data_IF_215060308078
#
_entry.id   IF_215060308078
#
_cell.length_a   1.000
_cell.length_b   1.000
_cell.length_c   1.000
_cell.angle_alpha   90.00
_cell.angle_beta   90.00
_cell.angle_gamma   90.00
#
_symmetry.space_group_name_H-M   'P 1'
#
loop_
_entity.id
_entity.type
_entity.pdbx_description
1 polymer ?
#
# COMPACT_ATOMS: atom_id res chain seq x y z
N UNK A 1 2.25 -3.65 -9.19
CA UNK A 1 3.52 -4.13 -10.81
C UNK A 1 4.23 -5.60 -9.81
N UNK A 2 2.81 -6.07 -9.72
CA UNK A 2 3.29 -7.64 -9.19
C UNK A 2 3.63 -8.81 -10.20
N UNK A 3 3.94 -10.28 -9.88
CA UNK A 3 3.44 -11.20 -11.08
C UNK A 3 1.82 -11.07 -11.08
N UNK A 4 0.85 -11.38 -11.73
CA UNK A 4 -0.12 -11.40 -12.08
C UNK A 4 -0.98 -12.89 -11.50
N UNK A 5 0.19 -13.44 -11.74
CA UNK A 5 -0.37 -14.87 -11.25
C UNK A 5 -0.53 -14.76 -9.49
N UNK A 6 0.19 -14.06 -8.96
CA UNK A 6 -0.10 -13.63 -7.59
C UNK A 6 -1.71 -13.08 -7.20
N UNK A 7 -2.16 -13.16 -7.61
CA UNK A 7 -3.89 -12.13 -7.66
C UNK A 7 -4.15 -11.30 -6.55
N UNK A 8 -2.92 -10.68 -6.55
CA UNK A 8 -3.24 -9.87 -5.12
C UNK A 8 -2.79 -10.25 -3.98
N UNK A 9 -2.49 -11.52 -3.69
CA UNK A 9 -1.60 -12.46 -2.51
C UNK A 9 -0.46 -11.68 -2.69
N UNK A 10 0.36 -10.90 -1.71
CA UNK A 10 1.01 -10.66 -1.53
C UNK A 10 2.00 -11.14 -0.50
N UNK A 11 3.95 -10.97 -0.86
CA UNK A 11 4.57 -11.39 0.07
C UNK A 11 4.46 -12.51 0.76
N UNK A 12 6.06 -13.32 0.85
CA UNK A 12 6.14 -14.18 1.99
C UNK A 12 5.74 -14.16 3.67
N UNK A 13 5.71 -12.40 3.80
CA UNK A 13 5.63 -11.96 5.06
C UNK A 13 4.25 -11.14 5.18
N UNK A 14 2.76 -11.62 3.98
CA UNK A 14 1.65 -10.42 4.18
C UNK A 14 1.45 -9.49 3.54
N UNK A 15 2.77 -8.45 3.63
CA UNK A 15 2.94 -6.81 3.97
C UNK A 15 2.43 -6.73 2.60
N UNK A 16 0.97 -5.90 2.42
CA UNK A 16 0.98 -5.14 0.84
C UNK A 16 2.05 -5.06 0.01
N UNK A 17 1.98 -4.93 -0.85
CA UNK A 17 2.87 -5.20 -2.02
C UNK A 17 3.78 -3.46 -2.40
N UNK A 18 2.75 -2.72 -2.40
CA UNK A 18 3.12 -1.57 -1.93
C UNK A 18 4.37 -0.60 -1.12
N UNK A 19 3.79 -1.56 -0.05
CA UNK A 19 5.26 -0.88 0.97
C UNK A 19 6.65 -1.22 1.13
N UNK A 20 6.85 -2.25 0.01
CA UNK A 20 8.31 -2.65 -0.09
C UNK A 20 8.93 -2.19 -0.81
N UNK A 21 8.96 -0.99 -1.55
CA UNK A 21 9.17 -0.17 -2.57
C UNK A 21 10.02 1.11 -1.86
N UNK A 22 10.59 1.77 -1.17
CA UNK A 22 11.07 2.92 -0.17
C UNK A 22 11.18 3.84 -1.60
N UNK A 23 11.86 3.61 -2.32
CA UNK A 23 12.22 4.93 -3.52
C UNK A 23 12.54 4.33 -4.58
N UNK A 24 12.22 4.68 -5.67
CA UNK A 24 12.64 4.52 -7.36
C UNK A 24 12.86 6.14 -8.05
N UNK A 25 14.49 6.26 -8.29
CA UNK A 25 14.69 7.51 -8.51
C UNK A 25 15.92 7.38 -9.67
N UNK A 26 15.73 8.39 -10.49
CA UNK A 26 17.48 8.72 -11.37
C UNK A 26 18.48 9.05 -10.85
N UNK A 27 19.57 7.60 -11.00
CA UNK A 27 20.98 8.41 -10.49
C UNK A 27 21.35 9.48 -12.10
N UNK A 28 21.72 9.34 -13.18
CA UNK A 28 22.22 10.05 -13.83
C UNK A 28 22.11 9.24 -15.52
N UNK A 29 22.80 10.02 -16.37
CA UNK A 29 23.22 9.28 -17.61
C UNK A 29 24.26 8.87 -17.66
N UNK A 30 24.58 7.95 -18.22
CA UNK A 30 26.01 7.26 -18.38
C UNK A 30 26.10 6.89 -20.32
N UNK A 31 26.80 7.63 -20.51
CA UNK A 31 27.59 7.86 -22.13
C UNK A 31 28.20 6.49 -22.18
N UNK A 32 27.57 5.59 -23.39
CA UNK A 32 27.96 4.61 -24.19
C UNK A 32 29.45 5.20 -24.74
N UNK A 33 30.19 4.18 -24.33
CA UNK A 33 31.68 3.56 -25.48
C UNK A 33 31.32 4.00 -26.76
N UNK A 34 31.67 5.48 -27.15
CA UNK A 34 31.73 5.62 -28.63
C UNK A 34 32.20 3.69 -30.14
N UNK A 35 30.92 3.34 -30.67
CA UNK A 35 31.45 2.40 -31.31
C UNK A 35 32.16 3.38 -32.23
N UNK A 36 33.17 2.77 -32.88
CA UNK A 36 33.68 2.84 -34.44
C UNK A 36 33.45 1.72 -34.81
N UNK A 37 32.27 2.21 -35.67
CA UNK A 37 31.79 1.31 -37.12
C UNK A 37 32.94 1.53 -37.67
N UNK A 38 33.30 0.23 -37.62
CA UNK A 38 34.15 -0.28 -38.86
C UNK A 38 33.30 -0.41 -39.82
N UNK A 39 33.10 0.62 -40.52
CA UNK A 39 32.12 0.64 -42.28
C UNK A 39 33.40 -0.55 -42.98
N UNK A 40 32.65 -1.56 -43.01
CA UNK A 40 32.99 -2.55 -43.90
C UNK A 40 33.65 -1.83 -45.24
N UNK A 41 35.16 -1.97 -45.11
CA UNK A 41 36.10 -1.55 -46.53
C UNK A 41 35.60 -2.33 -47.34
N UNK A 42 34.69 -2.64 -48.10
CA UNK A 42 34.24 -3.28 -49.52
C UNK A 42 34.46 -2.40 -50.52
N UNK A 43 35.46 -2.27 -50.87
CA UNK A 43 35.58 -2.24 -52.29
C UNK A 43 34.24 -1.63 -53.30
N UNK A 44 34.72 0.11 -53.80
CA UNK A 44 34.63 0.17 -54.98
C UNK A 44 35.11 1.89 -55.44
N UNK A 45 36.31 2.01 -56.05
CA UNK A 45 36.11 3.58 -56.65
C UNK A 45 36.19 4.59 -55.84
N UNK A 46 37.75 5.24 -55.94
CA UNK A 46 37.80 6.52 -56.07
C UNK A 46 37.17 7.75 -56.05
N UNK A 47 36.05 7.85 -55.48
CA UNK A 47 35.73 9.06 -54.94
C UNK A 47 35.87 9.72 -53.46
N UNK A 48 36.22 10.68 -53.65
CA UNK A 48 37.07 11.13 -52.33
C UNK A 48 36.08 11.83 -51.18
N UNK A 49 35.07 11.32 -50.95
CA UNK A 49 34.37 11.59 -49.91
C UNK A 49 34.69 11.65 -48.52
N UNK A 50 34.71 12.62 -47.82
CA UNK A 50 35.48 12.96 -46.70
C UNK A 50 34.43 12.44 -45.76
N UNK A 51 34.92 11.09 -45.13
CA UNK A 51 34.24 9.98 -44.41
C UNK A 51 33.57 10.93 -42.81
N UNK A 52 32.50 11.58 -43.04
CA UNK A 52 31.94 11.73 -41.80
C UNK A 52 31.40 11.18 -41.17
N UNK A 53 32.31 11.01 -40.12
CA UNK A 53 31.86 9.43 -38.90
C UNK A 53 30.88 10.31 -37.87
N UNK A 54 29.54 9.57 -38.57
CA UNK A 54 27.94 9.97 -37.54
C UNK A 54 28.30 9.88 -36.80
N UNK A 55 28.87 10.26 -35.63
CA UNK A 55 29.16 10.22 -34.04
C UNK A 55 27.71 10.46 -33.37
N UNK A 56 27.18 8.66 -33.45
CA UNK A 56 25.70 9.08 -32.30
C UNK A 56 26.08 9.11 -30.74
N UNK A 57 25.96 9.78 -29.96
CA UNK A 57 26.38 9.95 -28.61
C UNK A 57 24.78 9.29 -27.92
N UNK A 58 25.29 7.57 -27.53
CA UNK A 58 23.92 6.92 -27.02
C UNK A 58 24.72 7.13 -25.59
N UNK A 59 23.48 7.45 -24.86
CA UNK A 59 23.29 7.33 -23.34
C UNK A 59 22.41 6.42 -23.02
N UNK A 60 22.92 6.05 -21.45
CA UNK A 60 21.71 5.44 -21.12
C UNK A 60 21.33 5.95 -19.83
N UNK A 61 20.57 5.91 -19.13
CA UNK A 61 19.41 6.33 -18.08
C UNK A 61 19.86 5.38 -16.51
N UNK A 62 20.19 5.61 -15.73
CA UNK A 62 20.11 4.73 -14.46
C UNK A 62 19.13 4.83 -13.83
N UNK A 63 18.34 3.90 -13.16
CA UNK A 63 17.35 4.02 -12.32
C UNK A 63 17.53 2.83 -11.39
N UNK A 64 17.34 3.85 -10.35
CA UNK A 64 17.57 3.09 -8.82
C UNK A 64 16.21 2.44 -7.88
N UNK A 65 16.50 1.49 -7.71
CA UNK A 65 14.77 0.97 -7.27
C UNK A 65 15.47 0.30 -5.37
N UNK A 66 14.80 1.23 -4.43
CA UNK A 66 15.12 1.00 -3.12
C UNK A 66 14.10 0.48 -2.60
N UNK A 67 14.01 -0.38 -1.39
CA UNK A 67 13.07 -1.09 -0.83
C UNK A 67 13.36 -2.88 0.28
N UNK A 68 12.68 -2.53 1.17
CA UNK A 68 12.69 -3.79 1.89
C UNK A 68 12.49 -5.27 1.73
N UNK A 69 11.95 -5.46 0.44
CA UNK A 69 11.79 -6.32 -0.52
C UNK A 69 10.91 -5.82 -1.55
N UNK A 70 11.24 -7.55 -2.52
CA UNK A 70 11.11 -7.17 -3.73
C UNK A 70 10.16 -8.36 -4.03
N UNK A 71 8.97 -8.35 -4.90
CA UNK A 71 7.96 -9.85 -5.41
C UNK A 71 9.26 -10.05 -6.46
N UNK A 72 8.70 -11.31 -6.81
CA UNK A 72 9.69 -11.82 -8.33
C UNK A 72 9.41 -11.04 -9.86
N UNK A 73 9.67 -10.21 -10.07
CA UNK A 73 9.87 -10.07 -11.20
C UNK A 73 9.68 -8.02 -10.94
N UNK A 74 9.35 -7.78 -9.55
CA UNK A 74 8.50 -6.33 -9.23
C UNK A 74 9.37 -5.28 -10.00
N UNK A 75 10.59 -5.51 -9.42
CA UNK A 75 11.66 -4.14 -10.41
C UNK A 75 11.35 -4.28 -11.80
N UNK A 76 11.67 -5.18 -12.18
CA UNK A 76 11.11 -5.22 -13.94
C UNK A 76 10.59 -4.27 -14.38
N UNK A 77 8.92 -5.39 -14.29
CA UNK A 77 7.61 -5.17 -14.37
C UNK A 77 7.72 -3.26 -14.27
N UNK A 78 8.03 -2.65 -12.73
CA UNK A 78 8.13 -1.44 -12.71
C UNK A 78 8.75 -0.62 -14.00
N UNK A 79 10.31 -0.79 -14.13
CA UNK A 79 11.21 -0.22 -15.22
C UNK A 79 10.79 -0.68 -16.60
N UNK A 80 10.03 -2.17 -17.47
CA UNK A 80 8.99 -2.24 -17.97
C UNK A 80 7.67 -1.35 -18.64
N UNK A 81 7.37 -1.11 -17.45
CA UNK A 81 6.12 -0.16 -17.34
C UNK A 81 6.25 1.17 -17.72
N UNK A 82 7.41 1.46 -17.18
CA UNK A 82 7.66 3.31 -17.13
C UNK A 82 8.21 3.70 -18.45
N UNK A 83 8.86 2.63 -18.94
CA UNK A 83 9.61 2.78 -20.73
C UNK A 83 8.96 2.68 -21.64
N UNK A 84 7.29 1.84 -21.29
CA UNK A 84 6.03 2.25 -22.20
C UNK A 84 5.46 3.00 -22.03
N UNK A 85 5.30 3.92 -20.96
CA UNK A 85 4.62 5.27 -20.29
C UNK A 85 5.38 6.42 -21.10
N UNK A 86 6.84 6.27 -21.28
CA UNK A 86 7.61 7.57 -21.81
C UNK A 86 7.49 7.20 -23.21
N UNK A 87 7.89 6.21 -23.77
CA UNK A 87 6.94 5.74 -25.41
C UNK A 87 5.91 6.53 -25.90
N UNK A 88 5.03 6.45 -24.53
CA UNK A 88 3.45 6.67 -25.57
C UNK A 88 2.54 5.40 -25.94
N UNK A 89 3.05 4.50 -25.53
CA UNK A 89 2.47 3.16 -25.71
C UNK A 89 1.52 2.36 -24.99
N UNK A 90 1.58 3.06 -23.35
CA UNK A 90 0.56 2.99 -22.59
C UNK A 90 0.16 4.35 -21.89
N UNK A 91 -0.91 4.77 -21.68
CA UNK A 91 -1.03 6.05 -21.08
C UNK A 91 0.19 6.58 -19.50
N UNK A 92 0.88 7.58 -19.70
CA UNK A 92 1.02 8.11 -18.70
C UNK A 92 0.52 8.44 -17.75
N UNK A 93 -0.83 9.45 -18.31
CA UNK A 93 -2.12 9.94 -17.36
C UNK A 93 -3.13 9.46 -18.25
N UNK A 94 -4.40 9.89 -17.82
CA UNK A 94 -5.89 10.14 -18.32
C UNK A 94 -5.67 10.78 -20.10
N UNK A 95 -4.76 11.97 -19.80
CA UNK A 95 -5.10 13.35 -20.91
C UNK A 95 -3.81 12.94 -21.86
N UNK A 96 -4.20 12.65 -22.88
CA UNK A 96 -4.12 13.27 -24.36
C UNK A 96 -5.41 13.68 -25.43
N UNK A 97 -6.41 12.81 -24.86
CA UNK A 97 -8.01 12.92 -25.98
C UNK A 97 -9.28 12.18 -25.86
N UNK A 98 -9.77 12.18 -24.33
CA UNK A 98 -10.29 11.91 -24.14
C UNK A 98 -11.57 13.04 -23.75
N UNK A 99 -12.50 13.66 -24.37
CA UNK A 99 -13.06 13.24 -25.51
C UNK A 99 -13.43 14.11 -26.29
N UNK A 100 -13.94 13.75 -27.28
CA UNK A 100 -15.00 14.89 -28.86
C UNK A 100 -15.47 15.72 -28.47
N UNK A 101 -16.27 15.98 -27.67
CA UNK A 101 -17.44 17.03 -27.30
C UNK A 101 -17.21 17.81 -26.08
N UNK A 102 -16.31 18.36 -25.88
CA UNK A 102 -16.17 20.06 -25.47
C UNK A 102 -16.97 20.82 -24.49
N UNK A 103 -17.57 19.69 -23.28
CA UNK A 103 -18.76 20.47 -22.22
C UNK A 103 -18.70 19.28 -20.98
N UNK A 104 -17.42 19.62 -20.03
CA UNK A 104 -17.66 19.67 -19.07
C UNK A 104 -15.89 19.74 -18.29
N UNK A 105 -15.23 20.61 -18.45
CA UNK A 105 -13.52 20.31 -18.04
C UNK A 105 -13.62 20.54 -16.91
N UNK A 106 -14.61 21.22 -15.65
CA UNK A 106 -14.16 21.76 -14.42
C UNK A 106 -14.49 20.38 -12.98
N UNK A 107 -14.85 19.41 -13.80
CA UNK A 107 -15.72 18.46 -12.84
C UNK A 107 -14.75 16.91 -13.39
N UNK A 108 -13.96 17.06 -13.94
CA UNK A 108 -13.17 15.59 -14.43
C UNK A 108 -11.88 15.24 -13.26
N UNK A 109 -12.44 14.86 -12.26
CA UNK A 109 -11.80 14.26 -11.08
C UNK A 109 -10.93 13.50 -11.43
N UNK A 110 -9.76 14.12 -10.99
CA UNK A 110 -8.27 13.44 -11.18
C UNK A 110 -7.81 12.06 -10.85
N UNK A 111 -9.07 11.29 -11.60
CA UNK A 111 -8.56 10.05 -11.42
C UNK A 111 -7.56 9.33 -12.52
N UNK A 112 -6.62 9.40 -11.50
CA UNK A 112 -5.19 9.30 -12.67
C UNK A 112 -5.23 7.85 -12.74
N UNK A 113 -4.42 7.10 -13.75
CA UNK A 113 -4.93 5.86 -13.80
C UNK A 113 -3.73 4.91 -13.49
N UNK A 114 -2.35 5.58 -12.87
CA UNK A 114 -1.79 5.35 -11.34
C UNK A 114 -2.50 5.10 -10.66
N UNK A 115 -3.33 5.76 -9.88
CA UNK A 115 -4.38 5.11 -8.75
C UNK A 115 -5.23 3.97 -8.90
N UNK A 116 -5.37 3.83 -10.63
CA UNK A 116 -6.18 1.96 -11.09
C UNK A 116 -4.88 1.33 -11.17
N UNK A 117 -3.57 1.05 -11.51
CA UNK A 117 -2.80 0.59 -12.10
C UNK A 117 -2.10 -0.05 -10.59
N UNK A 118 -2.11 0.86 -9.54
CA UNK A 118 -2.14 0.92 -7.74
C UNK A 118 -3.47 0.31 -7.14
N UNK A 119 -4.59 0.12 -7.71
CA UNK A 119 -5.71 -0.61 -7.22
C UNK A 119 -4.98 -2.01 -7.16
N UNK A 120 -5.20 -2.60 -5.59
CA UNK A 120 -4.82 -4.34 -5.46
C UNK A 120 -5.67 -5.46 -6.51
N UNK A 121 -6.91 -4.47 -6.79
CA UNK A 121 -8.12 -5.49 -7.25
C UNK A 121 -7.84 -5.42 -8.59
N UNK A 122 -6.95 -4.93 -9.56
CA UNK A 122 -6.80 -4.71 -11.08
C UNK A 122 -5.86 -5.45 -11.03
N UNK A 123 -6.37 -6.87 -11.86
CA UNK A 123 -5.26 -7.68 -12.22
C UNK A 123 -5.06 -7.67 -14.02
N UNK A 124 -3.94 -7.25 -14.45
CA UNK A 124 -2.87 -7.05 -15.64
C UNK A 124 -2.12 -7.55 -15.94
N UNK A 125 -2.03 -7.79 -17.35
CA UNK A 125 -0.70 -8.10 -17.93
C UNK A 125 -0.13 -6.73 -17.37
N UNK A 126 1.64 -6.97 -17.17
CA UNK A 126 2.63 -5.80 -16.96
C UNK A 126 3.69 -6.14 -17.90
N UNK A 127 4.26 -5.59 -18.30
CA UNK A 127 5.54 -5.33 -19.13
C UNK A 127 6.76 -6.06 -17.96
N UNK A 128 7.29 -6.99 -19.15
CA UNK A 128 7.96 -7.69 -18.20
C UNK A 128 9.75 -6.81 -19.02
N UNK A 129 10.59 -6.18 -18.50
CA UNK A 129 11.61 -5.26 -19.02
C UNK A 129 12.77 -6.87 -18.94
N UNK A 130 14.08 -6.67 -19.85
CA UNK A 130 15.01 -7.73 -20.19
C UNK A 130 15.22 -7.82 -18.62
N UNK A 131 16.37 -9.09 -18.12
CA UNK A 131 16.76 -8.99 -17.11
C UNK A 131 18.14 -8.66 -17.24
N UNK A 132 18.73 -8.48 -18.76
CA UNK A 132 20.16 -8.40 -18.89
C UNK A 132 21.27 -7.31 -18.18
N UNK A 133 19.64 -5.92 -17.57
CA UNK A 133 20.28 -4.66 -17.15
C UNK A 133 20.16 -4.58 -15.72
N UNK A 134 19.58 -5.32 -15.34
CA UNK A 134 19.24 -5.54 -13.63
C UNK A 134 20.54 -5.99 -12.61
N UNK A 135 20.82 -5.59 -11.76
CA UNK A 135 22.18 -5.23 -11.48
C UNK A 135 21.68 -5.00 -9.09
N UNK A 136 22.26 -5.52 -8.57
CA UNK A 136 22.10 -5.74 -7.35
C UNK A 136 23.02 -4.78 -7.09
N UNK A 137 22.61 -3.43 -6.30
CA UNK A 137 23.60 -2.25 -6.33
C UNK A 137 23.94 -2.14 -4.68
N UNK A 138 23.34 -2.15 -4.04
CA UNK A 138 23.45 -2.23 -2.22
C UNK A 138 22.75 -3.36 -1.63
N UNK A 139 22.82 -3.65 -0.03
CA UNK A 139 22.18 -4.42 0.68
C UNK A 139 22.23 -3.31 2.06
N UNK A 140 20.93 -3.68 2.71
CA UNK A 140 20.73 -2.79 4.02
C UNK A 140 21.03 -3.48 4.79
N UNK A 141 21.36 -3.52 5.98
CA UNK A 141 21.34 -4.35 7.35
C UNK A 141 21.23 -3.50 8.58
N UNK A 142 19.92 -3.49 9.26
CA UNK A 142 19.78 -2.71 10.30
C UNK A 142 21.30 -3.23 11.30
N UNK A 143 21.65 -4.08 11.09
CA UNK A 143 22.64 -4.26 12.11
C UNK A 143 23.75 -3.05 11.92
N UNK A 144 24.17 -3.34 10.67
CA UNK A 144 25.34 -2.41 10.16
C UNK A 144 25.28 -0.90 9.95
N UNK A 145 23.99 -0.53 9.72
CA UNK A 145 23.70 0.70 9.65
C UNK A 145 24.41 1.64 10.93
N UNK A 146 24.63 1.03 11.92
CA UNK A 146 24.78 1.73 13.32
C UNK A 146 27.10 1.41 13.21
N UNK A 147 27.59 0.45 12.50
CA UNK A 147 29.01 0.05 11.96
C UNK A 147 29.39 0.45 10.86
N UNK A 148 28.70 1.06 9.70
CA UNK A 148 29.37 1.69 8.50
C UNK A 148 28.79 2.89 8.32
N UNK A 149 28.45 3.50 9.06
CA UNK A 149 28.46 4.85 9.04
C UNK A 149 27.22 5.44 7.70
N UNK A 150 26.60 4.45 7.40
CA UNK A 150 25.63 4.98 6.25
C UNK A 150 26.46 3.73 5.16
N UNK A 151 27.51 3.73 4.54
CA UNK A 151 28.04 3.29 4.01
C UNK A 151 28.11 1.98 3.43
N UNK A 152 27.50 1.93 1.42
CA UNK A 152 26.88 0.76 1.13
C UNK A 152 28.07 -0.42 1.14
N UNK A 153 27.30 -1.41 1.02
CA UNK A 153 27.96 -3.37 1.28
C UNK A 153 29.26 -3.10 -0.01
N UNK A 154 29.25 -2.33 -1.13
CA UNK A 154 30.52 -2.65 -1.91
C UNK A 154 31.08 -1.63 -1.76
N UNK A 155 31.05 -0.49 -0.76
CA UNK A 155 31.65 0.57 -0.73
C UNK A 155 32.67 0.61 0.78
N UNK A 156 32.46 -0.53 1.36
CA UNK A 156 33.21 -0.97 2.68
C UNK A 156 33.54 -2.39 2.74
N UNK A 157 34.28 -2.37 3.29
CA UNK A 157 34.11 -4.29 4.25
C UNK A 157 33.34 -4.16 5.61
N UNK A 158 33.31 -5.70 5.98
CA UNK A 158 32.04 -5.36 7.53
C UNK A 158 32.84 -4.61 8.36
N UNK A 159 34.28 -4.34 8.28
CA UNK A 159 34.86 -3.01 9.33
C UNK A 159 35.28 -1.62 9.03
N UNK A 160 34.06 -1.40 7.89
CA UNK A 160 34.25 -0.09 7.16
C UNK A 160 34.96 0.31 6.83
N UNK A 161 36.43 -0.39 6.46
CA UNK A 161 37.13 -0.05 5.73
C UNK A 161 36.97 -0.08 4.00
N UNK A 162 37.20 0.82 3.08
CA UNK A 162 37.04 1.23 1.49
C UNK A 162 37.48 -0.06 1.22
N UNK A 163 36.54 -0.64 0.60
CA UNK A 163 37.16 -2.17 -0.65
C UNK A 163 38.09 -1.75 -1.53
N UNK A 164 39.24 -1.45 -1.74
CA UNK A 164 40.07 -1.26 -3.18
C UNK A 164 39.59 -2.58 -4.27
N UNK A 165 39.09 -2.07 -5.55
CA UNK A 165 38.50 -2.89 -6.19
C UNK A 165 40.23 -2.35 -7.16
N UNK A 166 40.98 -3.39 -7.21
CA UNK A 166 42.21 -3.01 -7.95
C UNK A 166 41.90 -3.77 -9.40
N UNK A 167 41.70 -2.94 -10.19
CA UNK A 167 42.43 -3.36 -11.94
C UNK A 167 43.37 -4.57 -11.25
N UNK A 168 43.45 -5.47 -12.06
CA UNK A 168 44.73 -6.45 -12.06
C UNK A 168 45.62 -5.63 -13.56
N UNK A 169 46.33 -4.77 -12.99
CA UNK A 169 46.58 -4.26 -14.33
C UNK A 169 47.18 -2.48 -14.29
N UNK A 170 48.34 -1.95 -14.45
CA UNK A 170 48.19 -0.45 -13.86
C UNK A 170 48.30 0.49 -13.12
N UNK A 171 49.53 1.14 -12.56
CA UNK A 171 49.74 1.93 -11.36
C UNK A 171 49.14 2.99 -11.13
N UNK A 172 48.51 3.58 -12.02
CA UNK A 172 48.02 4.88 -12.43
C UNK A 172 46.54 5.04 -13.01
N UNK A 173 45.32 4.53 -12.30
CA UNK A 173 44.29 5.32 -12.69
C UNK A 173 43.05 4.79 -11.68
N UNK A 174 42.83 5.65 -10.34
CA UNK A 174 41.22 6.23 -10.47
C UNK A 174 40.24 4.65 -9.83
N UNK A 175 40.73 4.40 -8.28
CA UNK A 175 39.40 3.57 -7.98
C UNK A 175 38.40 3.83 -8.47
N UNK A 176 37.74 3.29 -9.57
CA UNK A 176 36.03 3.08 -9.99
C UNK A 176 35.48 2.30 -8.72
N UNK A 177 34.24 2.44 -8.75
CA UNK A 177 33.47 2.57 -7.47
C UNK A 177 32.81 1.41 -8.19
N UNK A 178 32.70 -0.02 -6.93
CA UNK A 178 32.75 -1.65 -7.75
C UNK A 178 30.96 -1.13 -8.51
N UNK A 179 30.31 -0.38 -8.05
CA UNK A 179 29.12 -0.21 -8.95
C UNK A 179 28.95 0.58 -10.55
N UNK A 180 30.24 1.13 -10.36
CA UNK A 180 30.56 2.04 -11.74
C UNK A 180 31.48 0.81 -12.38
N UNK A 181 32.07 -0.20 -12.09
CA UNK A 181 32.52 -1.01 -12.80
C UNK A 181 31.34 -2.61 -13.16
N UNK A 182 30.85 -2.63 -12.22
CA UNK A 182 29.34 -3.33 -12.92
C UNK A 182 28.69 -2.62 -14.07
N UNK A 183 28.02 -1.59 -13.87
CA UNK A 183 27.68 -0.57 -14.83
C UNK A 183 28.16 -1.04 -16.33
N UNK A 184 29.56 -0.50 -16.08
CA UNK A 184 30.57 -0.61 -17.65
C UNK A 184 30.63 -1.91 -18.03
N UNK A 185 30.66 -3.08 -17.02
CA UNK A 185 30.35 -4.36 -17.93
C UNK A 185 29.17 -4.72 -18.35
N UNK A 186 27.94 -4.17 -18.18
CA UNK A 186 26.78 -4.61 -18.44
C UNK A 186 26.81 -4.01 -19.42
N UNK A 187 27.18 -2.62 -19.51
CA UNK A 187 27.06 -1.86 -21.00
C UNK A 187 27.99 -2.25 -22.36
N UNK A 188 29.06 -2.62 -21.48
CA UNK A 188 30.11 -3.39 -22.61
C UNK A 188 29.47 -4.67 -23.66
N UNK A 189 28.59 -5.57 -22.48
CA UNK A 189 28.30 -6.84 -23.06
C UNK A 189 27.03 -6.45 -24.00
N UNK A 190 26.58 -5.81 -23.45
CA UNK A 190 25.61 -4.61 -25.03
C UNK A 190 26.15 -4.50 -26.12
N UNK A 191 27.50 -3.95 -25.87
CA UNK A 191 28.08 -3.33 -27.02
C UNK A 191 28.93 -4.65 -28.06
N UNK A 192 29.50 -6.04 -27.08
CA UNK A 192 30.18 -6.79 -27.53
C UNK A 192 29.10 -8.22 -28.00
N UNK A 193 28.12 -8.71 -27.55
CA UNK A 193 27.15 -9.09 -27.43
C UNK A 193 26.05 -9.10 -28.38
N UNK A 194 26.15 -9.77 -29.65
CA UNK A 194 25.18 -9.54 -30.78
C UNK A 194 23.52 -9.64 -30.27
N UNK A 195 24.04 -11.28 -29.75
CA UNK A 195 22.46 -11.61 -29.53
C UNK A 195 21.93 -11.44 -28.35
N UNK A 196 22.26 -10.54 -27.38
CA UNK A 196 21.79 -9.97 -26.08
C UNK A 196 21.13 -8.64 -27.04
N UNK A 197 21.81 -8.04 -27.65
CA UNK A 197 21.44 -7.02 -28.31
C UNK A 197 19.77 -7.31 -29.36
N UNK A 198 20.13 -8.53 -29.88
CA UNK A 198 18.99 -9.29 -30.60
C UNK A 198 17.65 -9.11 -29.83
N UNK A 199 18.04 -9.76 -29.15
CA UNK A 199 17.10 -10.27 -27.45
C UNK A 199 16.16 -8.43 -27.59
N UNK A 200 16.96 -7.93 -27.28
CA UNK A 200 16.17 -6.66 -26.34
C UNK A 200 15.87 -5.72 -27.39
N UNK A 201 16.33 -5.56 -28.81
CA UNK A 201 15.17 -5.55 -30.28
C UNK A 201 14.09 -5.67 -29.92
N UNK A 202 13.96 -7.36 -30.16
CA UNK A 202 12.71 -7.75 -30.43
C UNK A 202 11.74 -8.04 -29.30
N UNK A 203 12.96 -7.95 -27.83
CA UNK A 203 11.46 -7.27 -26.91
C UNK A 203 11.24 -6.17 -26.96
N UNK A 204 12.12 -4.97 -27.45
CA UNK A 204 11.20 -3.98 -27.68
C UNK A 204 9.86 -3.39 -28.84
N UNK A 205 10.10 -4.32 -30.14
CA UNK A 205 9.22 -4.79 -30.83
C UNK A 205 7.90 -5.12 -30.39
N UNK A 206 8.42 -6.30 -29.43
CA UNK A 206 7.27 -7.46 -29.23
C UNK A 206 6.12 -6.28 -28.12
N UNK A 207 6.98 -5.31 -27.74
CA UNK A 207 6.56 -4.99 -26.48
C UNK A 207 5.80 -3.25 -26.98
N UNK A 208 6.03 -2.73 -27.98
CA UNK A 208 5.09 -1.75 -28.83
C UNK A 208 4.25 -2.47 -29.53
N UNK A 209 4.35 -3.42 -30.51
CA UNK A 209 3.51 -4.08 -31.29
C UNK A 209 2.56 -5.27 -30.99
N UNK A 210 2.64 -5.81 -29.25
CA UNK A 210 1.75 -6.71 -28.98
C UNK A 210 1.14 -6.70 -27.86
N UNK A 211 2.17 -6.27 -27.09
CA UNK A 211 2.03 -6.62 -25.49
C UNK A 211 1.43 -5.23 -25.14
N UNK A 212 2.00 -3.80 -25.36
CA UNK A 212 1.65 -2.73 -25.13
C UNK A 212 -0.29 -2.45 -25.47
N UNK A 213 -0.82 -2.71 -26.66
CA UNK A 213 -1.83 -2.60 -26.99
C UNK A 213 -2.64 -3.66 -26.78
N UNK A 214 -2.68 -4.82 -26.23
CA UNK A 214 -3.09 -5.90 -25.46
C UNK A 214 -3.25 -5.24 -24.08
N UNK A 215 -2.25 -4.37 -23.16
CA UNK A 215 -2.31 -3.60 -22.05
C UNK A 215 -3.52 -2.68 -22.03
N UNK A 216 -3.53 -1.74 -23.07
CA UNK A 216 -4.16 -0.53 -23.54
C UNK A 216 -5.76 -1.36 -23.56
N UNK A 217 -5.82 -2.68 -24.37
CA UNK A 217 -7.17 -2.67 -24.76
C UNK A 217 -8.19 -3.66 -23.15
N UNK A 218 -6.86 -4.22 -22.51
CA UNK A 218 -7.83 -4.64 -21.43
C UNK A 218 -7.73 -3.52 -20.74
N UNK A 219 -7.14 -2.30 -20.09
CA UNK A 219 -7.35 -1.17 -19.56
C UNK A 219 -8.85 -0.30 -20.14
N UNK A 220 -9.19 -0.52 -20.79
CA UNK A 220 -10.34 -0.19 -21.55
C UNK A 220 -11.51 -0.83 -21.57
N UNK A 221 -11.58 -2.24 -21.36
CA UNK A 221 -12.19 -3.06 -21.02
C UNK A 221 -12.34 -2.58 -19.80
N UNK A 222 -11.58 -2.41 -18.28
CA UNK A 222 -11.96 -2.15 -17.15
C UNK A 222 -12.90 -1.50 -16.92
N UNK A 223 -12.56 -0.17 -17.61
CA UNK A 223 -13.11 0.83 -17.98
C UNK A 223 -14.76 0.88 -17.79
N UNK A 224 -15.15 -0.01 -19.15
CA UNK A 224 -16.15 -0.14 -19.68
C UNK A 224 -17.03 -1.18 -18.64
N UNK A 225 -16.05 -1.86 -17.77
CA UNK A 225 -16.92 -2.73 -16.31
C UNK A 225 -17.37 -1.70 -15.42
N UNK A 226 -16.43 -0.88 -15.04
CA UNK A 226 -17.01 -0.02 -14.35
C UNK A 226 -17.88 0.92 -14.51
N UNK A 227 -18.07 1.69 -16.17
CA UNK A 227 -19.21 2.11 -16.60
C UNK A 227 -20.25 1.18 -16.90
N UNK A 228 -20.62 -0.25 -16.38
CA UNK A 228 -21.79 -0.89 -16.79
C UNK A 228 -22.57 -0.02 -16.06
N UNK A 229 -23.90 0.07 -17.33
CA UNK A 229 -24.70 0.89 -16.06
C UNK A 229 -25.77 -0.24 -15.56
N UNK A 230 -25.24 0.39 -14.37
CA UNK A 230 -26.63 -0.40 -12.99
C UNK A 230 -27.66 -0.16 -13.52
N UNK A 231 -28.72 -0.79 -13.92
CA UNK A 231 -30.01 -0.20 -14.87
C UNK A 231 -30.64 1.25 -13.66
N UNK A 232 -29.80 2.68 -14.73
CA UNK A 232 -30.23 3.97 -14.26
C UNK A 232 -31.39 4.16 -15.14
N UNK A 233 -31.51 3.58 -15.48
CA UNK A 233 -33.82 3.98 -15.98
C UNK A 233 -34.53 3.67 -14.59
N UNK A 234 -34.03 3.20 -13.29
CA UNK A 234 -34.57 3.32 -11.91
C UNK A 234 -33.89 3.89 -11.13
N UNK A 235 -32.63 4.87 -11.44
CA UNK A 235 -32.16 5.74 -10.49
C UNK A 235 -31.96 7.12 -11.57
N UNK A 236 -33.20 7.98 -11.08
CA UNK A 236 -33.18 9.42 -11.52
C UNK A 236 -31.69 10.20 -11.50
N UNK A 237 -31.85 11.38 -12.07
CA UNK A 237 -30.52 12.13 -12.18
C UNK A 237 -30.57 12.46 -10.67
N UNK A 238 -28.95 12.17 -10.21
CA UNK A 238 -28.91 12.90 -9.26
C UNK A 238 -29.79 13.70 -7.93
N UNK A 239 -30.66 13.46 -7.52
CA UNK A 239 -30.72 14.03 -6.66
C UNK A 239 -30.20 14.38 -5.25
N UNK A 240 -29.76 15.73 -5.16
CA UNK A 240 -29.00 15.06 -3.77
C UNK A 240 -29.29 14.53 -2.69
N UNK A 241 -28.41 13.53 -2.89
CA UNK A 241 -28.95 12.46 -1.57
C UNK A 241 -29.23 13.48 -0.54
N UNK A 242 -30.71 13.05 -0.46
CA UNK A 242 -31.63 13.46 0.46
C UNK A 242 -30.93 12.97 1.90
N UNK A 243 -30.19 13.54 2.36
CA UNK A 243 -29.51 12.92 3.69
C UNK A 243 -30.54 12.25 4.62
N UNK A 244 -30.25 10.86 4.76
CA UNK A 244 -31.79 10.05 4.84
C UNK A 244 -31.81 10.53 6.28
N UNK A 245 -32.61 10.75 7.01
CA UNK A 245 -32.33 10.99 8.69
C UNK A 245 -31.99 9.90 9.24
N UNK A 246 -30.78 10.20 9.96
CA UNK A 246 -30.14 9.35 10.19
C UNK A 246 -30.85 8.44 11.64
N UNK A 247 -30.54 7.51 11.62
CA UNK A 247 -31.74 6.62 13.01
C UNK A 247 -30.59 6.93 14.03
N UNK A 248 -31.51 7.30 15.32
CA UNK A 248 -30.89 7.77 16.48
C UNK A 248 -30.19 6.61 17.17
N UNK A 249 -29.09 6.75 17.87
CA UNK A 249 -28.41 5.94 18.60
C UNK A 249 -28.94 5.37 19.62
N UNK A 250 -28.76 3.87 19.48
CA UNK A 250 -29.55 2.87 21.02
C UNK A 250 -29.11 3.70 22.28
N UNK A 251 -30.00 3.22 23.28
CA UNK A 251 -29.39 4.23 24.55
C UNK A 251 -28.18 3.15 25.16
N UNK A 252 -27.93 2.11 24.61
CA UNK A 252 -26.53 1.14 25.29
C UNK A 252 -25.53 1.90 24.48
N UNK A 253 -25.30 2.54 23.44
CA UNK A 253 -24.08 3.43 22.48
C UNK A 253 -24.30 4.65 23.46
N UNK A 254 -25.59 5.53 23.55
CA UNK A 254 -25.80 6.84 23.43
C UNK A 254 -24.07 7.20 24.94
N UNK A 255 -24.57 6.30 25.75
CA UNK A 255 -23.07 6.52 26.99
C UNK A 255 -21.90 7.05 26.38
N UNK A 256 -21.39 5.83 25.82
CA UNK A 256 -20.19 5.93 25.26
C UNK A 256 -19.99 7.25 24.12
N UNK A 257 -20.99 7.50 23.46
CA UNK A 257 -20.97 8.38 22.65
C UNK A 257 -20.76 9.94 22.88
N UNK A 258 -21.78 10.21 24.03
CA UNK A 258 -21.67 11.12 24.90
C UNK A 258 -20.36 11.84 25.24
N UNK A 259 -19.74 10.56 25.57
CA UNK A 259 -18.19 11.08 26.56
C UNK A 259 -17.07 10.87 25.86
N UNK A 260 -17.64 10.38 24.02
CA UNK A 260 -16.52 10.53 23.10
C UNK A 260 -16.64 12.02 22.66
N UNK A 261 -17.63 12.55 22.60
CA UNK A 261 -18.10 13.90 22.07
C UNK A 261 -17.72 15.24 22.99
N UNK A 262 -17.34 14.60 24.44
CA UNK A 262 -16.76 15.69 25.63
C UNK A 262 -15.66 15.53 25.43
N UNK A 263 -14.89 14.74 25.11
CA UNK A 263 -13.50 14.69 24.89
C UNK A 263 -13.34 15.50 24.12
N UNK A 264 -13.89 15.26 22.84
CA UNK A 264 -13.59 16.02 21.30
C UNK A 264 -13.64 17.91 21.44
N UNK A 265 -14.81 18.06 22.08
CA UNK A 265 -15.35 19.32 22.41
C UNK A 265 -14.60 19.89 23.28
N UNK A 266 -13.78 19.19 24.59
CA UNK A 266 -13.04 19.86 25.32
C UNK A 266 -11.33 19.80 24.84
N UNK A 267 -11.04 19.37 23.70
CA UNK A 267 -9.98 19.26 22.92
C UNK A 267 -9.07 18.71 23.46
N UNK A 268 -9.35 17.48 24.35
CA UNK A 268 -8.31 16.83 24.68
C UNK A 268 -8.53 15.22 24.14
N UNK A 269 -8.60 15.26 23.05
CA UNK A 269 -8.10 13.36 22.20
C UNK A 269 -6.96 13.59 21.79
N UNK A 270 -6.60 12.53 22.48
CA UNK A 270 -4.54 12.28 22.92
C UNK A 270 -4.09 12.02 20.86
N UNK A 271 -2.62 12.25 21.36
CA UNK A 271 -2.11 12.23 19.99
C UNK A 271 -2.49 10.64 19.41
N UNK A 272 -2.25 10.54 18.26
CA UNK A 272 -2.26 8.81 17.54
C UNK A 272 -0.95 8.59 17.67
N UNK A 273 -0.94 7.11 18.78
CA UNK A 273 1.01 6.78 18.45
C UNK A 273 1.54 6.64 16.50
N UNK A 274 2.48 6.58 16.67
CA UNK A 274 2.98 6.63 15.11
C UNK A 274 3.13 5.83 14.34
N UNK A 275 2.72 4.50 15.37
CA UNK A 275 2.30 2.78 14.31
C UNK A 275 0.82 3.55 13.78
N UNK A 276 0.06 4.05 14.17
CA UNK A 276 -1.16 4.52 14.17
C UNK A 276 -1.45 5.41 12.63
N UNK A 277 -0.56 6.59 12.97
CA UNK A 277 -0.52 7.47 11.85
C UNK A 277 -0.27 7.34 10.59
N UNK A 278 0.28 5.95 10.71
CA UNK A 278 1.33 5.36 9.58
C UNK A 278 0.03 4.99 8.61
N UNK A 279 -1.01 4.78 8.66
CA UNK A 279 -2.01 3.83 8.34
C UNK A 279 -3.54 5.10 7.74
N UNK A 280 -3.68 6.17 8.94
CA UNK A 280 -4.64 7.08 8.89
C UNK A 280 -4.51 7.92 7.70
N UNK A 281 -5.37 8.06 6.56
CA UNK A 281 -5.10 9.10 5.67
C UNK A 281 -5.24 10.33 6.36
N UNK A 282 -4.45 10.86 7.05
CA UNK A 282 -4.23 12.69 6.99
C UNK A 282 -4.30 13.29 6.26
N UNK A 283 -5.92 14.25 6.30
CA UNK A 283 -5.99 14.95 5.56
C UNK A 283 -5.39 16.52 5.06
N UNK A 284 -4.12 16.24 4.30
CA UNK A 284 -3.33 16.86 3.53
C UNK A 284 -4.10 17.92 2.90
N UNK A 285 -5.28 17.74 2.96
CA UNK A 285 -6.22 18.54 1.90
C UNK A 285 -7.18 19.96 2.56
N UNK A 286 -7.69 19.48 4.02
CA UNK A 286 -8.67 20.55 4.22
C UNK A 286 -7.68 21.76 5.16
N UNK A 287 -8.06 22.63 3.90
CA UNK A 287 -7.47 24.07 4.64
C UNK A 287 -8.41 24.70 5.61
N UNK A 288 -8.11 25.55 5.90
CA UNK A 288 -8.13 25.55 7.41
C UNK A 288 -9.36 26.05 8.31
N UNK A 289 -10.58 26.07 7.32
CA UNK A 289 -11.90 26.48 7.35
C UNK A 289 -12.45 25.40 7.87
N UNK A 290 -12.47 24.62 7.87
CA UNK A 290 -13.13 23.54 8.42
C UNK A 290 -12.75 22.74 9.63
N UNK A 291 -12.37 23.82 10.85
CA UNK A 291 -11.79 23.34 12.05
C UNK A 291 -12.83 23.10 12.97
N UNK A 292 -14.28 22.99 12.83
CA UNK A 292 -14.87 22.30 13.72
C UNK A 292 -14.98 21.34 13.68
N UNK A 293 -14.61 19.91 12.82
CA UNK A 293 -14.91 18.68 13.03
C UNK A 293 -13.33 18.38 13.59
N UNK A 294 -13.59 17.89 14.89
CA UNK A 294 -12.16 17.77 15.49
C UNK A 294 -11.37 16.33 15.00
N UNK A 295 -9.79 16.66 15.80
CA UNK A 295 -9.44 16.16 15.29
C UNK A 295 -9.23 14.28 14.96
N UNK A 296 -8.92 14.36 13.77
CA UNK A 296 -8.83 12.77 13.58
C UNK A 296 -7.39 12.10 14.14
N UNK A 297 -8.05 10.87 15.18
CA UNK A 297 -6.91 10.34 15.68
C UNK A 297 -7.42 8.94 16.65
N UNK A 298 -6.62 8.28 16.65
CA UNK A 298 -6.83 6.83 17.33
C UNK A 298 -5.99 6.32 19.02
N UNK A 299 -5.95 6.37 20.08
CA UNK A 299 -6.01 5.42 21.43
C UNK A 299 -6.48 4.42 21.83
N UNK A 300 -5.60 3.78 22.66
CA UNK A 300 -6.25 2.22 23.29
C UNK A 300 -6.20 2.09 25.11
N UNK A 301 -7.46 1.84 24.63
CA UNK A 301 -7.81 1.52 26.29
C UNK A 301 -7.74 -0.22 26.39
N UNK A 302 -7.47 -0.74 28.12
CA UNK A 302 -7.37 -1.91 28.24
C UNK A 302 -8.43 -2.18 29.56
N UNK A 303 -9.20 -3.47 29.42
CA UNK A 303 -10.10 -3.96 30.23
C UNK A 303 -9.36 -4.41 31.21
N UNK A 304 -9.26 -3.00 32.81
CA UNK A 304 -9.42 -3.46 34.15
C UNK A 304 -9.59 -4.50 34.19
N UNK A 305 -11.30 -5.05 34.21
CA UNK A 305 -11.89 -6.67 35.08
C UNK A 305 -11.01 -7.14 34.51
N UNK A 306 -10.65 -7.86 32.85
CA UNK A 306 -9.61 -8.90 32.80
C UNK A 306 -7.65 -8.79 33.25
N UNK A 307 -7.72 -7.77 33.22
CA UNK A 307 -6.23 -6.98 34.14
C UNK A 307 -6.27 -7.74 35.46
N UNK A 308 -7.18 -7.47 36.34
CA UNK A 308 -7.31 -7.64 37.39
C UNK A 308 -7.27 -9.06 37.65
N UNK A 309 -7.95 -9.88 36.98
CA UNK A 309 -7.99 -11.31 37.24
C UNK A 309 -6.27 -12.15 36.85
N UNK A 310 -5.66 -11.31 35.64
CA UNK A 310 -4.65 -12.29 35.52
C UNK A 310 -3.53 -11.27 36.54
N UNK A 311 -3.54 -10.17 37.29
CA UNK A 311 -2.60 -10.08 37.95
C UNK A 311 -3.33 -10.36 39.60
N UNK A 312 -4.13 -10.70 39.95
CA UNK A 312 -3.81 -11.59 41.12
C UNK A 312 -3.71 -13.18 41.15
N UNK A 313 -3.18 -14.10 39.70
CA UNK A 313 -2.09 -15.23 39.42
C UNK A 313 -0.90 -14.42 39.41
N UNK A 314 -0.78 -13.31 39.19
CA UNK A 314 0.84 -12.87 39.31
C UNK A 314 1.70 -12.14 40.17
N UNK A 315 0.56 -11.68 41.23
CA UNK A 315 0.60 -11.20 42.57
C UNK A 315 2.10 -11.69 43.50
N UNK A 316 2.80 -12.67 43.10
CA UNK A 316 3.70 -13.47 43.31
C UNK A 316 5.01 -12.45 42.89
N UNK A 317 4.67 -11.54 41.87
CA UNK A 317 6.29 -11.01 41.39
C UNK A 317 6.01 -9.78 41.82
N UNK A 318 5.07 -8.79 42.28
CA UNK A 318 5.08 -7.77 42.79
C UNK A 318 5.61 -6.05 41.70
N UNK A 319 5.36 -6.83 40.68
CA UNK A 319 5.50 -5.75 39.35
C UNK A 319 3.57 -5.65 38.95
N UNK A 320 3.19 -4.13 39.20
CA UNK A 320 1.96 -3.36 38.80
C UNK A 320 2.24 -3.20 37.15
N UNK A 321 1.49 -3.62 36.10
CA UNK A 321 1.32 -3.29 34.85
C UNK A 321 0.84 -1.94 34.58
N UNK A 322 1.73 -0.78 34.10
CA UNK A 322 1.13 0.36 33.90
C UNK A 322 -0.03 0.27 33.14
N UNK A 323 -1.30 1.02 33.51
CA UNK A 323 -2.18 1.20 32.39
C UNK A 323 -1.51 1.81 31.22
N UNK A 324 -2.66 1.92 30.08
CA UNK A 324 -2.42 2.68 28.60
C UNK A 324 -2.48 4.34 29.20
N UNK A 325 -1.83 5.36 28.55
CA UNK A 325 -2.58 6.65 28.78
C UNK A 325 -3.92 7.18 28.39
N UNK A 326 -4.83 5.86 27.51
CA UNK A 326 -6.33 6.03 27.56
C UNK A 326 -7.08 5.68 28.35
N UNK A 327 -6.63 5.05 29.12
CA UNK A 327 -7.36 4.60 30.67
C UNK A 327 -6.64 5.77 31.88
N UNK A 328 -5.75 6.10 31.53
CA UNK A 328 -5.55 7.15 32.88
C UNK A 328 -5.94 8.68 32.49
N UNK A 329 -6.13 8.85 31.03
CA UNK A 329 -7.29 10.32 31.00
C UNK A 329 -8.30 9.74 30.85
N UNK A 330 -9.09 8.68 30.63
CA UNK A 330 -10.30 8.57 30.46
C UNK A 330 -10.46 7.17 31.25
N UNK A 331 -11.06 6.94 32.55
CA UNK A 331 -11.44 6.10 33.48
C UNK A 331 -12.46 5.13 33.10
N UNK A 332 -13.99 6.60 33.38
CA UNK A 332 -14.78 6.33 32.89
C UNK A 332 -15.33 6.14 31.02
N UNK A 333 -14.51 7.02 30.66
CA UNK A 333 -14.90 6.23 29.31
C UNK A 333 -14.51 4.68 28.70
N UNK A 334 -13.48 4.05 29.30
CA UNK A 334 -12.84 3.30 29.23
C UNK A 334 -13.79 1.65 30.08
N UNK A 335 -14.37 2.00 31.04
CA UNK A 335 -15.33 1.67 31.80
C UNK A 335 -16.72 1.43 30.97
N UNK A 336 -17.22 2.45 30.55
CA UNK A 336 -18.55 2.63 29.35
C UNK A 336 -17.97 1.73 27.83
N UNK A 337 -16.88 1.86 27.33
CA UNK A 337 -16.90 0.95 26.55
C UNK A 337 -16.97 -0.55 26.60
N UNK A 338 -16.53 -0.97 27.81
CA UNK A 338 -16.40 -2.23 27.79
C UNK A 338 -17.67 -2.78 28.54
N UNK A 339 -18.46 -2.15 29.21
CA UNK A 339 -20.10 -2.02 29.65
C UNK A 339 -20.61 -2.22 28.18
N UNK A 340 -20.05 -1.12 27.35
CA UNK A 340 -20.93 -1.38 25.79
C UNK A 340 -20.40 -2.91 25.18
N UNK A 341 -19.33 -3.44 25.30
CA UNK A 341 -18.68 -4.60 24.93
C UNK A 341 -19.91 -5.74 25.59
N UNK A 342 -20.05 -6.21 26.81
CA UNK A 342 -20.98 -6.87 27.38
C UNK A 342 -22.03 -6.74 26.81
N UNK A 343 -22.74 -5.48 26.61
CA UNK A 343 -24.67 -5.30 26.18
C UNK A 343 -24.13 -6.11 24.59
N UNK A 344 -23.13 -6.06 24.05
CA UNK A 344 -23.03 -6.22 22.64
C UNK A 344 -22.93 -7.73 22.43
N UNK A 345 -22.07 -8.44 23.65
CA UNK A 345 -21.88 -9.90 23.94
C UNK A 345 -23.05 -10.91 24.21
N UNK A 346 -23.65 -9.84 24.76
CA UNK A 346 -25.09 -10.55 25.22
C UNK A 346 -26.30 -10.32 24.22
N UNK A 347 -26.12 -9.57 23.50
CA UNK A 347 -27.00 -10.01 21.64
C UNK A 347 -26.56 -10.64 20.77
N UNK A 348 -26.91 -12.35 20.98
CA UNK A 348 -26.60 -13.40 20.61
C UNK A 348 -25.89 -13.60 19.03
N UNK A 349 -26.59 -12.22 18.32
CA UNK A 349 -26.12 -12.14 16.91
C UNK A 349 -25.18 -11.35 16.37
N UNK A 350 -24.13 -11.25 16.48
CA UNK A 350 -23.18 -11.00 15.42
C UNK A 350 -23.09 -11.37 13.70
N UNK A 351 -22.92 -10.38 12.82
CA UNK A 351 -22.37 -10.23 11.40
C UNK A 351 -20.92 -10.98 11.58
N UNK A 352 -20.34 -11.56 10.94
CA UNK A 352 -19.07 -12.31 11.27
C UNK A 352 -18.73 -12.36 9.67
N UNK A 353 -17.72 -11.80 9.01
CA UNK A 353 -17.01 -11.57 7.86
C UNK A 353 -16.06 -13.08 7.69
N UNK A 354 -16.79 -13.85 6.83
CA UNK A 354 -15.83 -15.19 6.56
C UNK A 354 -15.24 -15.32 5.02
N UNK A 355 -14.07 -15.68 4.76
CA UNK A 355 -13.39 -16.26 3.22
C UNK A 355 -14.22 -17.72 3.32
N UNK A 356 -15.00 -17.91 2.54
CA UNK A 356 -15.64 -19.17 2.40
C UNK A 356 -14.49 -19.82 0.51
N UNK A 357 -14.50 -21.02 0.19
CA UNK A 357 -13.65 -21.76 -0.49
C UNK A 357 -14.58 -22.19 -0.98
N UNK A 358 -15.06 -21.54 -2.62
CA UNK A 358 -16.05 -22.70 -3.39
C UNK A 358 -14.82 -22.94 -4.61
N UNK A 359 -15.54 -23.93 -4.98
CA UNK A 359 -15.34 -24.49 -6.20
C UNK A 359 -14.89 -23.54 -7.23
N UNK A 360 -15.26 -22.20 -7.34
CA UNK A 360 -14.70 -21.22 -8.31
C UNK A 360 -13.54 -19.96 -7.79
N UNK A 361 -13.44 -20.27 -6.59
CA UNK A 361 -12.29 -19.62 -5.78
C UNK A 361 -12.88 -19.00 -4.53
N UNK A 362 -11.84 -18.35 -3.74
CA UNK A 362 -12.36 -17.58 -2.60
C UNK A 362 -13.42 -16.48 -2.65
N UNK A 363 -14.65 -16.72 -1.85
CA UNK A 363 -15.46 -15.51 -1.97
C UNK A 363 -15.52 -15.46 -0.30
N UNK A 364 -15.78 -13.75 -0.27
CA UNK A 364 -15.94 -13.04 1.05
C UNK A 364 -17.10 -13.30 1.24
N UNK A 365 -17.79 -13.33 2.13
CA UNK A 365 -19.63 -13.27 2.73
C UNK A 365 -19.74 -13.45 3.93
N UNK A 366 -20.44 -12.36 4.22
CA UNK A 366 -21.08 -12.14 5.51
C UNK A 366 -22.34 -13.16 5.92
N UNK A 367 -22.05 -13.51 7.41
CA UNK A 367 -22.87 -14.52 7.47
C UNK A 367 -23.14 -14.14 8.70
N UNK A 368 -24.75 -14.29 9.40
CA UNK A 368 -25.02 -14.05 10.71
C UNK A 368 -24.55 -15.41 11.33
N UNK A 369 -23.81 -15.35 12.40
CA UNK A 369 -23.64 -16.31 14.04
C UNK A 369 -24.46 -17.07 14.10
N UNK A 370 -25.63 -17.82 13.15
CA UNK A 370 -26.66 -18.79 13.68
C UNK A 370 -26.13 -19.84 14.43
N UNK A 371 -24.96 -20.46 14.26
CA UNK A 371 -24.47 -21.53 14.71
C UNK A 371 -24.17 -21.66 16.68
N UNK A 372 -24.34 -22.59 16.84
CA UNK A 372 -24.34 -22.55 18.16
C UNK A 372 -22.66 -22.60 19.00
N UNK A 373 -22.00 -21.96 18.26
CA UNK A 373 -20.73 -21.76 19.01
C UNK A 373 -20.45 -20.17 19.68
N UNK A 374 -21.06 -20.51 20.95
CA UNK A 374 -21.03 -19.64 22.03
C UNK A 374 -20.04 -18.68 22.05
N UNK A 375 -20.83 -17.09 22.30
CA UNK A 375 -19.64 -16.31 21.87
C UNK A 375 -19.12 -16.18 23.44
N UNK A 376 -18.75 -17.42 24.38
CA UNK A 376 -18.39 -17.17 25.46
C UNK A 376 -17.04 -17.10 25.96
N UNK A 377 -16.39 -17.11 25.15
CA UNK A 377 -14.93 -16.88 24.63
C UNK A 377 -14.68 -15.46 24.21
N UNK A 378 -15.51 -14.81 23.81
CA UNK A 378 -15.00 -13.70 23.39
C UNK A 378 -15.19 -12.72 24.96
N UNK A 379 -13.45 -12.35 25.13
CA UNK A 379 -13.49 -11.34 26.18
C UNK A 379 -12.15 -10.71 25.61
N UNK A 380 -12.20 -9.61 25.04
CA UNK A 380 -11.39 -8.34 24.74
C UNK A 380 -10.92 -7.84 25.85
N UNK A 381 -9.41 -8.30 25.71
CA UNK A 381 -8.82 -7.39 26.54
C UNK A 381 -8.28 -5.47 26.27
N UNK A 382 -8.50 -5.80 25.20
CA UNK A 382 -8.30 -4.43 24.48
C UNK A 382 -9.04 -3.90 23.54
N UNK A 383 -9.58 -2.29 23.76
CA UNK A 383 -10.00 -1.39 22.78
C UNK A 383 -9.40 -0.88 21.77
N UNK A 384 -9.21 -0.31 20.32
CA UNK A 384 -8.87 1.11 19.99
C UNK A 384 -10.45 1.95 19.64
N UNK A 385 -9.45 3.16 19.86
CA UNK A 385 -10.97 3.86 20.28
C UNK A 385 -10.48 4.89 18.91
N UNK A 386 -11.30 5.21 18.15
CA UNK A 386 -11.00 6.16 16.18
C UNK A 386 -11.89 7.15 16.44
N UNK A 387 -11.61 8.31 16.09
CA UNK A 387 -11.99 9.53 16.01
C UNK A 387 -11.74 10.40 14.73
N UNK A 388 -12.73 10.24 13.91
CA UNK A 388 -12.42 10.66 12.64
C UNK A 388 -11.65 10.28 11.61
N UNK A 389 -10.97 8.80 11.99
CA UNK A 389 -9.62 8.29 11.21
C UNK A 389 -10.53 7.60 10.23
N UNK A 390 -9.72 7.95 8.96
CA UNK A 390 -9.94 7.16 8.01
C UNK A 390 -8.97 6.47 7.27
N UNK A 391 -9.26 4.53 7.64
CA UNK A 391 -8.09 4.20 7.11
C UNK A 391 -7.88 3.81 5.65
N UNK A 392 -6.27 3.71 5.77
CA UNK A 392 -6.22 2.96 4.52
C UNK A 392 -6.06 1.49 4.52
N UNK A 393 -6.04 0.75 3.18
CA UNK A 393 -6.12 -0.97 3.30
C UNK A 393 -4.71 -0.90 4.19
N UNK A 394 -5.51 -1.75 5.07
CA UNK A 394 -4.07 -2.47 5.76
C UNK A 394 -4.60 -3.74 6.57
N UNK A 395 -3.57 -4.91 7.06
CA UNK A 395 -3.78 -5.75 8.10
C UNK A 395 -3.73 -5.26 9.84
N UNK A 396 -4.16 -5.57 10.69
CA UNK A 396 -3.91 -5.34 12.08
C UNK A 396 -1.87 -5.82 12.23
N UNK A 397 -1.23 -5.19 12.90
CA UNK A 397 0.33 -5.43 12.91
C UNK A 397 0.74 -5.70 14.50
N UNK A 398 -0.28 -7.24 15.17
CA UNK A 398 -0.19 -7.99 15.80
C UNK A 398 1.50 -8.38 15.75
N UNK A 399 2.55 -7.68 16.11
CA UNK A 399 3.25 -8.17 16.65
C UNK A 399 4.00 -9.42 15.68
N UNK A 400 3.65 -10.09 14.74
CA UNK A 400 4.01 -11.69 14.24
C UNK A 400 3.23 -12.99 15.53
N UNK A 401 2.58 -12.33 16.33
CA UNK A 401 2.34 -13.18 17.41
C UNK A 401 0.58 -13.50 17.12
N UNK A 402 0.06 -12.62 16.31
CA UNK A 402 -1.60 -12.48 15.84
C UNK A 402 -1.97 -11.82 16.67
N UNK A 403 -3.38 -11.96 16.80
CA UNK A 403 -4.68 -11.17 17.75
C UNK A 403 -5.56 -12.46 17.50
N UNK A 404 -7.06 -12.46 18.56
CA UNK A 404 -7.96 -12.60 18.27
C UNK A 404 -8.94 -11.93 17.31
N UNK A 405 -10.00 -12.95 17.03
CA UNK A 405 -11.23 -12.14 16.10
C UNK A 405 -11.02 -10.73 17.06
N UNK A 406 -11.45 -9.54 16.13
CA UNK A 406 -12.07 -8.29 16.40
C UNK A 406 -13.40 -8.19 16.52
N UNK A 407 -13.89 -7.20 17.31
CA UNK A 407 -15.55 -6.84 17.04
C UNK A 407 -14.92 -5.51 16.89
N UNK A 408 -15.76 -4.82 15.76
CA UNK A 408 -15.51 -3.22 15.25
C UNK A 408 -17.22 -2.96 15.57
N UNK A 409 -17.11 -1.55 15.73
CA UNK A 409 -18.68 -0.77 15.43
C UNK A 409 -18.47 0.26 15.51
N UNK A 410 -19.14 1.57 14.95
CA UNK A 410 -19.24 2.96 14.43
C UNK A 410 -20.66 3.42 15.32
N UNK A 411 -19.87 4.41 15.60
CA UNK A 411 -20.66 5.65 15.99
C UNK A 411 -20.85 6.84 15.69
N UNK A 412 -21.60 8.02 15.96
CA UNK A 412 -21.47 9.18 15.55
C UNK A 412 -22.63 9.68 14.42
N UNK A 413 -22.76 10.83 13.84
CA UNK A 413 -23.61 11.27 12.93
C UNK A 413 -22.81 11.24 11.70
N UNK A 414 -22.68 10.31 10.65
CA UNK A 414 -21.67 10.03 9.69
C UNK A 414 -22.69 9.32 8.57
N UNK A 415 -22.55 9.75 6.89
CA UNK A 415 -22.91 9.37 6.31
C UNK A 415 -22.19 8.49 5.70
N UNK A 416 -22.07 7.48 4.68
CA UNK A 416 -20.95 6.06 4.29
C UNK A 416 -20.18 5.55 5.48
N UNK A 417 -18.53 5.72 5.36
CA UNK A 417 -17.66 5.47 6.10
C UNK A 417 -17.99 3.84 6.30
N UNK A 418 -18.37 2.86 5.67
CA UNK A 418 -18.39 1.31 6.09
C UNK A 418 -16.75 0.62 6.28
N UNK A 419 -16.99 -0.04 7.38
CA UNK A 419 -15.46 -1.29 7.12
C UNK A 419 -15.49 -1.75 5.82
N UNK A 420 -14.29 -1.82 4.90
CA UNK A 420 -14.16 -3.22 3.84
C UNK A 420 -13.79 -3.84 4.53
N UNK A 421 -13.95 -4.86 4.37
CA UNK A 421 -13.26 -6.54 4.53
C UNK A 421 -13.10 -6.72 3.21
N UNK A 422 -11.92 -7.32 3.00
CA UNK A 422 -11.37 -7.94 1.93
C UNK A 422 -12.12 -7.65 0.19
N UNK A 423 -12.35 -5.96 0.62
CA UNK A 423 -13.10 -5.64 -0.62
C UNK A 423 -15.10 -5.22 -0.31
N UNK A 424 -15.05 -6.12 0.49
CA UNK A 424 -16.60 -6.54 0.82
C UNK A 424 -16.79 -4.74 1.80
N UNK A 425 -17.86 -3.91 1.21
CA UNK A 425 -18.15 -2.62 1.95
C UNK A 425 -19.16 -3.42 3.28
N UNK A 426 -18.90 -3.24 4.92
CA UNK A 426 -19.89 -3.66 5.51
C UNK A 426 -20.32 -2.12 6.65
N UNK A 427 -21.45 -1.51 6.35
CA UNK A 427 -22.07 -0.78 7.38
C UNK A 427 -21.95 -1.10 9.07
N UNK A 428 -21.24 -0.45 9.69
CA UNK A 428 -21.01 -0.97 11.03
C UNK A 428 -21.61 0.39 12.12
N UNK A 429 -22.75 1.07 11.79
CA UNK A 429 -23.38 1.90 12.52
C UNK A 429 -24.11 1.35 13.35
N UNK A 430 -24.10 1.97 14.61
CA UNK A 430 -24.57 0.82 15.56
C UNK A 430 -24.93 -0.54 15.02
N UNK A 431 -23.83 -1.11 14.15
CA UNK A 431 -23.73 -2.55 14.10
C UNK A 431 -23.37 -3.25 13.70
N UNK A 432 -22.29 -3.81 15.09
CA UNK A 432 -21.20 -4.36 15.02
C UNK A 432 -20.94 -5.34 14.45
N UNK A 433 -19.80 -5.70 14.14
CA UNK A 433 -19.07 -6.79 12.94
C UNK A 433 -17.66 -7.48 13.51
N UNK A 434 -17.57 -8.85 13.14
CA UNK A 434 -16.50 -9.45 13.78
C UNK A 434 -16.07 -9.82 12.76
N UNK A 435 -14.53 -9.87 12.72
CA UNK A 435 -13.83 -10.25 11.55
C UNK A 435 -12.10 -10.22 11.68
N UNK A 436 -11.68 -10.92 11.18
CA UNK A 436 -9.98 -11.77 11.94
C UNK A 436 -9.39 -10.40 10.77
N UNK A 437 -9.23 -8.79 11.59
CA UNK A 437 -8.16 -8.09 11.02
C UNK A 437 -6.81 -8.36 11.34
N UNK A 438 -6.43 -9.57 11.64
CA UNK A 438 -4.77 -9.60 11.54
C UNK A 438 -4.81 -10.72 10.16
N UNK A 439 -5.14 -11.58 9.63
CA UNK A 439 -5.68 -12.29 8.41
C UNK A 439 -6.20 -11.58 7.09
N UNK A 440 -7.39 -10.48 7.58
CA UNK A 440 -7.93 -10.12 6.72
C UNK A 440 -7.85 -8.41 6.54
N UNK A 441 -7.01 -8.44 5.37
CA UNK A 441 -7.26 -7.03 5.12
C UNK A 441 -8.49 -5.80 5.08
N UNK A 442 -8.50 -4.63 5.45
CA UNK A 442 -9.53 -3.69 6.18
C UNK A 442 -9.23 -2.17 5.62
N UNK A 443 -10.23 -1.13 5.22
CA UNK A 443 -10.05 0.28 5.63
C UNK A 443 -11.10 0.90 6.14
N UNK A 444 -11.76 1.74 5.87
CA UNK A 444 -12.32 2.69 5.86
C UNK A 444 -12.94 3.32 4.21
N UNK A 445 -14.22 3.30 4.01
CA UNK A 445 -14.42 3.91 2.93
C UNK A 445 -14.32 5.62 3.06
N UNK A 446 -14.53 6.21 2.24
CA UNK A 446 -14.82 8.10 2.52
C UNK A 446 -16.49 8.11 3.36
N UNK A 447 -16.26 9.28 4.32
CA UNK A 447 -17.56 9.36 4.88
C UNK A 447 -17.93 11.31 4.77
N UNK A 448 -18.88 11.40 5.30
CA UNK A 448 -19.19 12.92 5.64
C UNK A 448 -19.78 12.78 7.37
N UNK A 449 -19.22 13.58 7.94
CA UNK A 449 -20.03 13.68 9.25
C UNK A 449 -18.66 13.34 10.68
N UNK A 450 -19.67 13.11 11.71
CA UNK A 450 -19.02 12.56 12.95
C UNK A 450 -18.74 10.99 13.22
N UNK A 451 -17.65 10.01 12.80
CA UNK A 451 -17.53 9.20 13.02
C UNK A 451 -16.42 9.19 14.14
N UNK A 452 -17.03 8.25 15.25
CA UNK A 452 -16.30 7.49 15.83
C UNK A 452 -16.37 5.81 15.42
N UNK A 453 -14.90 5.13 15.87
CA UNK A 453 -15.35 3.40 15.91
C UNK A 453 -14.57 2.90 17.44
N UNK A 454 -15.23 2.20 17.34
CA UNK A 454 -14.67 1.04 18.28
C UNK A 454 -13.98 -0.41 18.04
N UNK A 455 -13.15 -0.44 18.18
CA UNK A 455 -12.76 -2.21 17.94
C UNK A 455 -11.96 -2.94 19.28
N UNK A 456 -12.55 -3.90 19.25
CA UNK A 456 -12.15 -4.40 20.31
C UNK A 456 -11.60 -5.56 20.06
N UNK A 457 -10.36 -6.41 20.74
CA UNK A 457 -9.33 -7.29 20.12
C UNK A 457 -8.63 -7.78 21.47
N UNK A 458 -7.97 -8.73 21.80
CA UNK A 458 -7.16 -9.23 22.08
C UNK A 458 -5.72 -9.62 21.55
N UNK A 459 -4.75 -8.90 21.71
CA UNK A 459 -3.31 -9.53 21.69
C UNK A 459 -2.87 -10.79 21.28
N UNK A 460 -2.32 -11.24 20.91
CA UNK A 460 -1.74 -12.83 21.14
C UNK A 460 -0.52 -12.55 22.18
N UNK A 461 -0.41 -13.72 23.31
CA UNK A 461 0.49 -13.22 24.45
C UNK A 461 1.87 -13.34 23.54
N UNK A 462 2.55 -12.68 24.03
CA UNK A 462 4.53 -12.59 23.37
C UNK A 462 4.73 -14.33 24.35
#
# INVERSE_FOLDING_TARGET
>A
FANPQLRGKASPNQEPVWRAVDSCRMLGLVSLPKQRQETDKRMNDDTNVQNGTIETDDAALVVEVRGDAFLPQQVRRIVGTALAMVHGWIPSCLDENATPNGQDQDKMEETSWIRQLLNPDVVMETILAPPGRLYLADCRFHFEESRTSGKGLFETDVCGTVLPMKEQGDTSSISTNGVEWIQQQILQRQFTNKEERQTERDWFVQTSDQTAPRIRQAMLQQLRIGERPVDAKNLSPEQPILKLPLNPSPSSYETVLTKLRDIVAQGKWPETSVARSSVILNGKNTTEKEATTGKAGSFTVINTKVLDQRQRESKSRGESIPLPLGNQLFPDLAQAIFDLEEAIAARQKLKRVHISSTNHGQQVVVKDEDDEETIDDFRPSHCAVNCNAQFTPHVDSGRGAGQSLSVIVGLGDYHNGEIVVEGLPCDIRFQPLRFDGWSLRHWTNPYEGERFSLVWFTPAPK
#
